data_IF_362009019498
#
_entry.id   IF_362009019498
#
_cell.length_a   1.000
_cell.length_b   1.000
_cell.length_c   1.000
_cell.angle_alpha   90.00
_cell.angle_beta   90.00
_cell.angle_gamma   90.00
#
_symmetry.space_group_name_H-M   'P 1'
#
loop_
_entity.id
_entity.type
_entity.pdbx_description
1 polymer ?
#
# COMPACT_ATOMS: atom_id res chain seq x y z
N UNK A 1 -8.20 -66.17 -32.16
CA UNK A 1 -6.86 -65.12 -31.89
C UNK A 1 -7.18 -64.04 -32.22
N UNK A 2 -8.93 -64.02 -32.16
CA UNK A 2 -9.15 -62.38 -32.04
C UNK A 2 -9.13 -61.66 -30.47
N UNK A 3 -9.56 -62.23 -29.36
CA UNK A 3 -9.51 -62.20 -27.96
C UNK A 3 -8.15 -61.22 -27.84
N UNK A 4 -6.89 -61.60 -27.62
CA UNK A 4 -5.55 -60.88 -27.90
C UNK A 4 -5.63 -60.02 -28.54
N UNK A 5 -6.51 -59.93 -29.65
CA UNK A 5 -6.15 -58.36 -29.86
C UNK A 5 -7.17 -57.70 -29.49
N UNK A 6 -8.46 -57.73 -29.21
CA UNK A 6 -8.99 -56.84 -28.22
C UNK A 6 -8.63 -56.42 -27.18
N UNK A 7 -7.89 -57.37 -26.13
CA UNK A 7 -7.45 -57.25 -24.97
C UNK A 7 -6.23 -56.26 -24.77
N UNK A 8 -5.29 -56.21 -26.26
CA UNK A 8 -4.33 -55.35 -26.00
C UNK A 8 -4.84 -53.87 -26.46
N UNK A 9 -6.11 -54.04 -27.39
CA UNK A 9 -6.76 -52.40 -27.80
C UNK A 9 -6.92 -51.81 -26.58
N UNK A 10 -8.40 -52.81 -25.90
CA UNK A 10 -8.86 -52.14 -24.36
C UNK A 10 -7.40 -51.56 -23.60
N UNK A 11 -6.33 -52.30 -23.50
CA UNK A 11 -5.33 -51.35 -22.42
C UNK A 11 -5.16 -50.54 -23.09
N UNK A 12 -4.73 -50.21 -24.51
CA UNK A 12 -4.13 -49.35 -25.48
C UNK A 12 -5.15 -47.85 -25.15
N UNK A 13 -6.50 -48.30 -25.36
CA UNK A 13 -7.13 -46.97 -25.13
C UNK A 13 -7.33 -46.58 -23.91
N UNK A 14 -7.35 -47.47 -22.67
CA UNK A 14 -7.68 -47.46 -21.38
C UNK A 14 -6.50 -46.40 -20.71
N UNK A 15 -4.92 -46.84 -21.08
CA UNK A 15 -3.87 -46.25 -20.64
C UNK A 15 -4.13 -44.77 -21.08
N UNK A 16 -4.70 -44.33 -22.47
CA UNK A 16 -4.41 -43.31 -23.45
C UNK A 16 -5.69 -42.60 -22.23
N UNK A 17 -6.43 -42.88 -22.63
CA UNK A 17 -7.75 -41.77 -21.67
C UNK A 17 -7.43 -41.55 -20.11
N UNK A 18 -6.27 -43.03 -19.94
CA UNK A 18 -6.18 -42.23 -17.99
C UNK A 18 -4.67 -41.15 -18.35
N UNK A 19 -4.06 -41.33 -18.88
CA UNK A 19 -2.74 -40.06 -19.16
C UNK A 19 -3.36 -38.52 -19.82
N UNK A 20 -4.34 -38.89 -20.54
CA UNK A 20 -5.40 -38.07 -20.98
C UNK A 20 -5.80 -36.99 -20.03
N UNK A 21 -6.46 -37.93 -18.92
CA UNK A 21 -7.25 -37.10 -17.67
C UNK A 21 -6.41 -37.02 -16.50
N UNK A 22 -5.29 -37.65 -16.42
CA UNK A 22 -4.57 -37.40 -15.55
C UNK A 22 -3.49 -35.96 -16.18
N UNK A 23 -3.33 -36.02 -17.03
CA UNK A 23 -2.38 -34.80 -18.00
C UNK A 23 -3.58 -33.46 -17.56
N UNK A 24 -4.65 -33.28 -17.86
CA UNK A 24 -5.79 -32.14 -17.86
C UNK A 24 -6.33 -31.96 -16.59
N UNK A 25 -6.24 -33.47 -15.53
CA UNK A 25 -6.10 -32.65 -13.82
C UNK A 25 -4.75 -32.07 -13.16
N UNK A 26 -3.62 -32.58 -13.64
CA UNK A 26 -2.50 -32.05 -13.37
C UNK A 26 -2.22 -30.43 -13.83
N UNK A 27 -3.08 -30.16 -14.99
CA UNK A 27 -3.21 -28.80 -15.50
C UNK A 27 -4.20 -27.97 -15.01
N UNK A 28 -4.69 -28.59 -14.57
CA UNK A 28 -6.43 -28.05 -13.80
C UNK A 28 -5.69 -27.33 -12.51
N UNK A 29 -4.85 -28.33 -11.71
CA UNK A 29 -4.32 -28.83 -10.37
C UNK A 29 -3.07 -27.53 -10.40
N UNK A 30 -2.70 -26.91 -11.68
CA UNK A 30 -1.14 -25.94 -11.72
C UNK A 30 -2.01 -24.81 -12.19
N UNK A 31 -3.04 -24.88 -12.40
CA UNK A 31 -3.65 -23.40 -12.54
C UNK A 31 -4.26 -23.06 -11.11
N UNK A 32 -4.92 -23.77 -10.50
CA UNK A 32 -5.65 -23.31 -9.20
C UNK A 32 -4.47 -23.01 -8.08
N UNK A 33 -3.24 -24.38 -8.21
CA UNK A 33 -2.06 -23.68 -7.61
C UNK A 33 -1.10 -22.29 -8.06
N UNK A 34 -1.47 -21.81 -8.93
CA UNK A 34 -0.80 -20.47 -9.63
C UNK A 34 -1.91 -19.37 -9.01
N UNK A 35 -3.19 -19.64 -9.22
CA UNK A 35 -4.29 -18.65 -8.87
C UNK A 35 -4.54 -17.93 -7.33
N UNK A 36 -3.97 -19.53 -6.43
CA UNK A 36 -3.75 -19.54 -5.06
C UNK A 36 -2.30 -18.85 -4.67
N UNK A 37 -1.56 -19.05 -5.10
CA UNK A 37 -0.07 -18.26 -4.92
C UNK A 37 -0.49 -16.24 -5.29
N UNK A 38 -1.02 -16.76 -6.48
CA UNK A 38 -1.33 -14.99 -7.00
C UNK A 38 -2.07 -14.21 -6.04
N UNK A 39 -3.03 -15.34 -5.47
CA UNK A 39 -4.19 -14.41 -4.31
C UNK A 39 -3.34 -14.43 -3.43
N UNK A 40 -2.57 -15.02 -2.64
CA UNK A 40 -1.62 -14.96 -1.59
C UNK A 40 -0.82 -13.97 -1.50
N UNK A 41 0.46 -13.74 -2.50
CA UNK A 41 0.58 -12.62 -3.04
C UNK A 41 -0.10 -11.36 -3.05
N UNK A 42 -1.37 -10.87 -3.49
CA UNK A 42 -2.24 -10.10 -4.18
C UNK A 42 -2.40 -9.49 -2.33
N UNK A 43 -2.78 -10.77 -1.33
CA UNK A 43 -3.24 -10.24 -0.06
C UNK A 43 -1.80 -9.74 0.53
N UNK A 44 -0.80 -10.08 0.48
CA UNK A 44 0.40 -9.74 1.48
C UNK A 44 1.14 -8.58 0.84
N UNK A 45 0.79 -8.12 -0.45
CA UNK A 45 0.62 -6.56 -1.17
C UNK A 45 0.04 -5.62 -0.69
N UNK A 46 -1.41 -6.05 -0.19
CA UNK A 46 -2.06 -5.05 0.03
C UNK A 46 -1.75 -4.75 1.40
N UNK A 47 -1.80 -5.79 2.19
CA UNK A 47 -1.09 -5.51 3.79
C UNK A 47 0.22 -4.56 4.00
N UNK A 48 1.03 -4.86 3.14
CA UNK A 48 2.12 -4.41 3.09
C UNK A 48 2.26 -2.81 2.37
N UNK A 49 1.23 -2.51 1.99
CA UNK A 49 0.73 -1.43 1.73
C UNK A 49 0.04 -0.54 2.86
N UNK A 50 -0.88 -1.10 3.51
CA UNK A 50 -1.47 -0.85 4.59
C UNK A 50 -0.46 -0.11 5.66
N UNK A 51 0.25 -1.09 5.63
CA UNK A 51 1.30 -1.01 6.57
C UNK A 51 2.30 0.34 6.66
N UNK A 52 2.91 0.22 5.33
CA UNK A 52 3.66 1.58 4.87
C UNK A 52 2.70 3.04 4.70
N UNK A 53 1.24 3.31 4.39
CA UNK A 53 0.54 4.28 4.38
C UNK A 53 -0.04 4.38 5.94
N UNK A 54 0.19 3.57 6.63
CA UNK A 54 -0.22 3.61 8.36
C UNK A 54 1.10 4.34 9.30
N UNK A 55 2.26 4.32 8.67
CA UNK A 55 3.68 4.28 9.35
C UNK A 55 4.08 5.81 8.90
N UNK A 56 3.54 6.15 7.14
CA UNK A 56 3.34 7.40 6.57
C UNK A 56 2.92 8.53 7.30
N UNK A 57 1.38 7.98 7.56
CA UNK A 57 0.87 8.68 8.64
C UNK A 57 0.93 9.61 9.59
N UNK A 58 2.05 8.34 10.41
CA UNK A 58 2.50 8.44 11.86
C UNK A 58 3.42 9.46 11.67
N UNK A 59 4.24 9.29 10.81
CA UNK A 59 5.34 10.06 10.49
C UNK A 59 4.91 11.25 10.18
N UNK A 60 4.51 11.79 9.21
CA UNK A 60 3.38 12.87 9.44
C UNK A 60 2.86 13.92 10.52
N UNK A 61 2.37 13.28 11.39
CA UNK A 61 1.89 13.11 12.87
C UNK A 61 3.00 13.76 13.47
N UNK A 62 3.75 12.93 13.67
CA UNK A 62 4.92 13.47 14.49
C UNK A 62 5.73 14.75 14.14
N UNK A 63 5.86 14.53 12.94
CA UNK A 63 6.29 16.11 12.46
C UNK A 63 5.40 17.07 13.04
N UNK A 64 4.40 17.43 12.45
CA UNK A 64 3.48 17.90 13.20
C UNK A 64 3.52 18.56 14.29
N UNK A 65 3.81 17.68 15.38
CA UNK A 65 3.32 17.83 16.62
C UNK A 65 4.98 18.22 17.17
N UNK A 66 6.00 17.61 16.53
CA UNK A 66 7.54 18.55 16.84
C UNK A 66 7.41 19.56 16.19
N UNK A 67 6.47 20.66 15.36
CA UNK A 67 6.61 21.58 14.78
C UNK A 67 5.90 22.62 15.81
N UNK A 68 4.32 22.05 16.43
CA UNK A 68 3.77 22.50 17.44
C UNK A 68 4.84 22.77 18.85
N UNK A 69 5.12 21.24 18.99
CA UNK A 69 6.33 21.47 20.41
C UNK A 69 7.58 22.77 20.16
N UNK A 70 7.66 22.88 18.87
CA UNK A 70 8.82 23.97 18.79
C UNK A 70 8.27 25.10 18.74
N UNK A 71 6.83 25.58 18.29
CA UNK A 71 5.95 26.69 18.51
C UNK A 71 5.93 27.17 20.30
N UNK A 72 5.80 25.90 20.47
CA UNK A 72 5.33 26.05 22.02
C UNK A 72 6.08 26.23 23.09
N UNK A 73 7.36 25.61 22.51
CA UNK A 73 8.09 25.22 23.92
C UNK A 73 9.42 25.88 23.41
N UNK A 74 9.67 25.93 21.97
CA UNK A 74 11.22 26.06 21.14
C UNK A 74 11.91 25.13 21.42
N UNK A 75 11.72 23.72 21.20
CA UNK A 75 12.15 22.19 21.20
C UNK A 75 11.80 22.12 19.82
N UNK A 76 13.98 21.93 19.61
CA UNK A 76 14.16 21.38 18.52
C UNK A 76 14.48 19.77 18.11
N UNK A 77 14.13 19.04 19.67
CA UNK A 77 14.28 17.88 19.43
C UNK A 77 13.79 17.11 18.66
N UNK A 78 13.93 16.16 18.07
CA UNK A 78 13.14 15.03 16.96
C UNK A 78 12.52 15.44 15.77
N UNK A 79 12.60 17.03 15.42
CA UNK A 79 12.03 17.65 14.32
C UNK A 79 12.95 17.15 12.98
N UNK A 80 14.24 16.94 13.41
CA UNK A 80 14.85 16.51 12.30
C UNK A 80 14.42 15.55 11.79
N UNK A 81 14.74 14.21 12.83
CA UNK A 81 14.22 12.87 12.27
C UNK A 81 12.90 12.52 12.14
N UNK A 82 11.92 13.20 12.80
CA UNK A 82 10.13 13.36 12.19
C UNK A 82 10.50 13.60 11.02
N UNK A 83 11.23 15.08 10.56
CA UNK A 83 10.58 15.28 8.73
C UNK A 83 11.50 14.16 7.77
N UNK A 84 12.32 13.39 8.11
CA UNK A 84 13.96 12.73 7.26
C UNK A 84 12.71 11.62 6.79
N UNK A 85 12.39 11.05 8.31
CA UNK A 85 11.20 9.77 8.42
C UNK A 85 9.91 10.29 7.69
N UNK A 86 9.33 11.20 7.62
CA UNK A 86 7.97 11.42 7.03
C UNK A 86 8.43 11.30 5.65
N UNK A 87 9.82 12.17 4.93
CA UNK A 87 9.93 12.10 3.79
C UNK A 87 10.26 10.79 2.94
N UNK A 88 10.96 10.00 4.17
CA UNK A 88 11.65 8.83 3.32
C UNK A 88 10.07 8.08 2.63
N UNK A 89 9.32 8.08 4.07
CA UNK A 89 8.48 7.01 3.93
C UNK A 89 7.20 7.51 3.00
N UNK A 90 7.18 8.72 2.72
CA UNK A 90 6.51 9.60 1.66
C UNK A 90 7.25 9.56 0.16
N UNK A 91 8.47 8.92 -0.09
CA UNK A 91 8.60 8.51 -1.21
C UNK A 91 8.27 7.12 -1.35
N UNK A 92 8.53 6.37 -0.78
CA UNK A 92 8.24 5.13 -0.74
C UNK A 92 6.71 4.71 -1.10
N UNK A 93 5.85 5.26 -0.25
CA UNK A 93 4.11 5.27 -0.47
C UNK A 93 4.14 6.04 -1.81
N UNK A 94 4.71 7.09 -1.95
CA UNK A 94 4.89 7.47 -3.55
C UNK A 94 5.21 6.53 -4.82
N UNK A 95 5.73 5.86 -4.85
CA UNK A 95 6.23 4.65 -5.89
C UNK A 95 5.00 3.68 -6.45
N UNK A 96 3.95 3.46 -4.98
CA UNK A 96 3.17 2.43 -5.33
C UNK A 96 2.03 3.28 -5.10
N UNK A 97 1.67 3.94 -4.67
CA UNK A 97 0.22 5.32 -4.92
C UNK A 97 -0.11 5.25 -6.22
N UNK A 98 -1.53 5.06 -6.00
CA UNK A 98 -2.06 5.81 -7.31
C UNK A 98 -2.22 7.84 -7.25
N UNK A 99 -2.34 8.05 -8.57
CA UNK A 99 -1.69 9.79 -8.84
C UNK A 99 -2.72 10.19 -8.12
N UNK A 100 -3.97 10.36 -7.42
CA UNK A 100 -4.57 10.95 -6.19
C UNK A 100 -3.64 10.74 -4.95
N UNK A 101 -3.19 9.92 -4.54
CA UNK A 101 -2.90 9.86 -3.19
C UNK A 101 -1.26 10.32 -3.18
N UNK A 102 -0.63 10.22 -4.26
CA UNK A 102 0.72 10.68 -4.67
C UNK A 102 0.72 12.16 -4.82
N UNK A 103 -0.44 12.56 -4.81
CA UNK A 103 -0.37 14.32 -5.24
C UNK A 103 -0.95 14.63 -3.81
N UNK A 104 -1.65 14.15 -2.96
CA UNK A 104 -2.02 14.68 -1.38
C UNK A 104 -0.70 13.99 -0.19
N UNK A 105 0.36 13.36 -0.85
CA UNK A 105 1.27 13.03 -0.11
C UNK A 105 2.34 13.88 -0.35
N UNK A 106 2.23 14.61 -1.59
CA UNK A 106 3.55 15.87 -1.69
C UNK A 106 2.76 16.91 -0.86
N UNK A 107 1.37 17.25 -1.09
CA UNK A 107 0.63 18.29 -0.86
C UNK A 107 0.77 18.24 0.92
N UNK A 108 0.42 17.64 1.52
CA UNK A 108 0.42 17.31 2.98
C UNK A 108 2.21 17.84 3.49
N UNK A 109 3.30 16.86 3.31
CA UNK A 109 4.82 16.77 3.11
C UNK A 109 4.45 18.71 2.66
N UNK A 110 4.59 19.19 1.54
CA UNK A 110 4.57 21.01 1.20
C UNK A 110 4.29 22.10 2.27
N UNK A 111 2.56 21.18 2.77
CA UNK A 111 2.17 22.73 4.26
C UNK A 111 2.89 22.23 5.28
N UNK A 112 3.63 20.90 5.62
CA UNK A 112 4.97 20.98 6.96
C UNK A 112 6.12 21.50 6.79
N UNK A 113 6.28 21.55 5.18
CA UNK A 113 6.96 22.61 5.07
C UNK A 113 7.45 23.80 5.20
N UNK A 114 6.37 24.43 4.33
CA UNK A 114 5.72 26.20 4.49
C UNK A 114 5.82 26.31 5.94
N UNK A 115 4.64 25.59 6.89
CA UNK A 115 4.68 25.93 8.38
C UNK A 115 6.37 25.89 8.87
N UNK A 116 7.38 25.04 8.75
CA UNK A 116 8.40 24.98 9.35
C UNK A 116 9.52 25.90 8.39
N UNK A 117 9.20 26.27 7.54
CA UNK A 117 9.82 27.69 7.00
C UNK A 117 9.18 29.21 6.82
N UNK A 118 7.85 29.00 7.69
CA UNK A 118 7.32 30.50 7.94
C UNK A 118 8.00 30.78 9.75
N UNK A 119 7.84 29.41 10.27
CA UNK A 119 8.08 29.72 12.01
C UNK A 119 10.02 30.46 11.50
N UNK A 120 10.87 29.13 10.83
CA UNK A 120 12.37 29.36 10.67
C UNK A 120 12.55 31.10 10.43
N UNK A 121 11.35 31.84 9.69
CA UNK A 121 11.75 33.24 9.12
C UNK A 121 10.83 34.12 10.60
N UNK A 122 10.19 33.32 11.33
CA UNK A 122 9.26 34.37 12.26
C UNK A 122 8.26 34.93 11.29
N UNK A 123 7.43 34.54 10.39
CA UNK A 123 6.93 34.52 9.64
C UNK A 123 5.28 34.32 9.83
N UNK A 124 4.92 33.80 11.37
CA UNK A 124 3.79 33.17 11.84
C UNK A 124 2.94 34.71 12.28
N UNK A 125 1.72 34.47 12.08
CA UNK A 125 1.27 35.90 12.70
C UNK A 125 0.87 35.96 14.35
N UNK A 126 1.03 37.19 14.82
CA UNK A 126 1.31 37.29 16.46
C UNK A 126 0.32 37.00 16.72
N UNK A 127 -0.89 36.71 16.58
CA UNK A 127 -2.06 36.39 16.63
C UNK A 127 -2.60 34.35 16.68
N UNK A 128 -1.43 33.90 15.63
CA UNK A 128 -2.16 32.58 15.60
C UNK A 128 -2.15 31.68 16.55
N UNK A 129 -3.22 31.24 16.66
CA UNK A 129 -3.55 30.15 17.71
C UNK A 129 -2.97 28.64 17.19
N UNK A 130 -2.69 28.82 16.22
CA UNK A 130 -2.28 26.85 15.80
C UNK A 130 -1.51 27.88 14.06
N UNK A 131 -0.09 27.25 13.88
CA UNK A 131 0.78 27.67 13.56
C UNK A 131 0.88 26.63 11.77
N UNK A 132 0.22 25.78 12.11
CA UNK A 132 -0.30 24.57 11.40
C UNK A 132 -1.65 24.23 10.97
N UNK A 133 -2.57 25.40 10.71
CA UNK A 133 -3.96 25.21 10.79
C UNK A 133 -4.42 25.07 9.25
N UNK A 134 -3.01 25.82 8.35
CA UNK A 134 -3.09 25.10 6.93
C UNK A 134 -2.86 24.05 6.55
N UNK A 135 -1.80 23.09 7.19
CA UNK A 135 -1.02 22.03 6.80
C UNK A 135 -2.14 20.85 7.36
N UNK A 136 -2.96 21.06 8.59
CA UNK A 136 -4.15 20.46 9.18
C UNK A 136 -5.44 19.75 7.93
N UNK A 137 -5.66 20.49 7.17
CA UNK A 137 -6.90 19.61 6.43
C UNK A 137 -6.01 18.97 5.17
N UNK A 138 -4.17 19.22 4.82
CA UNK A 138 -3.73 18.79 4.12
C UNK A 138 -3.41 17.07 4.61
N UNK A 139 -3.15 17.03 5.74
CA UNK A 139 -2.92 15.71 6.55
C UNK A 139 -4.43 15.40 6.75
N UNK A 140 -5.87 15.14 6.97
CA UNK A 140 -7.06 15.09 6.75
C UNK A 140 -7.19 14.39 5.32
N UNK A 141 -6.91 15.11 4.25
CA UNK A 141 -6.96 15.25 3.25
C UNK A 141 -6.34 14.22 2.28
N UNK A 142 -5.32 13.43 2.53
CA UNK A 142 -3.96 12.33 2.97
C UNK A 142 -5.04 11.32 3.59
N UNK A 143 -5.14 11.49 4.44
CA UNK A 143 -5.89 10.67 5.49
C UNK A 143 -7.39 9.93 4.55
N UNK A 144 -8.28 10.91 3.80
CA UNK A 144 -9.36 10.34 3.37
C UNK A 144 -8.61 9.53 1.81
N UNK A 145 -8.05 9.88 1.23
CA UNK A 145 -7.45 9.35 -0.36
C UNK A 145 -6.55 8.23 0.04
N UNK A 146 -6.13 7.81 1.08
CA UNK A 146 -5.21 6.38 1.45
C UNK A 146 -6.48 5.33 1.64
N UNK A 147 -7.34 6.01 3.16
CA UNK A 147 -8.41 5.32 2.98
C UNK A 147 -9.28 4.47 1.93
N UNK A 148 -9.70 5.74 0.79
CA UNK A 148 -10.08 5.25 -0.19
C UNK A 148 -9.08 4.16 -1.25
N UNK A 149 -8.00 4.26 -1.18
CA UNK A 149 -7.00 3.75 -2.09
C UNK A 149 -7.22 2.30 -1.38
N UNK A 150 -6.99 2.20 -0.28
CA UNK A 150 -6.74 0.80 0.63
C UNK A 150 -8.65 -0.03 0.39
N UNK A 151 -9.44 0.80 0.55
CA UNK A 151 -10.47 0.22 0.29
C UNK A 151 -10.79 -0.45 -1.15
N UNK A 152 -10.00 0.52 -1.85
CA UNK A 152 -10.42 -0.30 -3.57
C UNK A 152 -9.42 -1.76 -3.80
N UNK A 153 -8.74 -1.22 -2.98
CA UNK A 153 -7.21 -2.54 -2.88
C UNK A 153 -8.01 -4.02 -2.02
N UNK A 154 -8.49 -3.80 -1.30
CA UNK A 154 -9.46 -4.72 -0.78
C UNK A 154 -10.43 -5.25 -1.30
N UNK A 155 -11.19 -4.43 -2.06
CA UNK A 155 -12.44 -4.87 -3.31
C UNK A 155 -11.69 -5.56 -4.50
N UNK A 156 -10.81 -5.22 -5.23
CA UNK A 156 -10.36 -5.73 -6.14
C UNK A 156 -9.65 -7.16 -5.50
N UNK A 157 -9.18 -7.43 -4.43
CA UNK A 157 -8.82 -8.53 -4.05
C UNK A 157 -10.00 -9.57 -3.72
N UNK A 158 -11.13 -9.26 -3.38
CA UNK A 158 -12.22 -9.73 -2.87
C UNK A 158 -13.04 -10.02 -4.10
N UNK A 159 -13.10 -9.84 -5.31
CA UNK A 159 -13.75 -9.58 -6.43
C UNK A 159 -12.99 -11.19 -7.13
N UNK A 160 -11.60 -11.43 -7.16
CA UNK A 160 -10.94 -12.56 -7.49
C UNK A 160 -11.50 -14.09 -6.91
N UNK A 161 -12.70 -13.62 -5.98
CA UNK A 161 -12.97 -15.09 -5.05
C UNK A 161 -14.05 -15.65 -5.95
#
# INVERSE_FOLDING_TARGET
MDAALAGLVGTVTGGLAGVFGSWLAQRAQLRLQRESLAHQENIRWVDNKRTLYRDLLIALHNWHDCLMSLWQEGNRDGLHDARTTAYRLGVEAGLIAQPATRIAIKEARRGLLAVQAAMARNQVPQGATDPCSEAKPLLTALEEVLHVELSWADRSAATER
#
